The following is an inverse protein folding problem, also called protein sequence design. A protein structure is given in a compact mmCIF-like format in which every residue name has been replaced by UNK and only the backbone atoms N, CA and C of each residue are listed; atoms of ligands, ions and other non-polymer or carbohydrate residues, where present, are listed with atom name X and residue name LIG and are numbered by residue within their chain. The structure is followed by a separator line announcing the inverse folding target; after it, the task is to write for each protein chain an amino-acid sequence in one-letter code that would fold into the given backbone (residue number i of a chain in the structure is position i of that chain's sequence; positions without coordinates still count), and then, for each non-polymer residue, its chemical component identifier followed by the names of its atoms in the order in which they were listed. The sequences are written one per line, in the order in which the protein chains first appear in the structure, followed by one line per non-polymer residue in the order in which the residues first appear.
data_IF_824216478939
#
_entry.id   IF_824216478939
#
_cell.length_a   1.000
_cell.length_b   1.000
_cell.length_c   1.000
_cell.angle_alpha   90.00
_cell.angle_beta   90.00
_cell.angle_gamma   90.00
#
_symmetry.space_group_name_H-M   'P 1'
#
loop_
_entity.id
_entity.type
_entity.pdbx_description
1 polymer ?
#
# COMPACT_ATOMS: atom_id res chain seq x y z
N UNK A 1 -5.09 1.25 -48.36
CA UNK A 1 -3.80 0.77 -47.48
C UNK A 1 -4.45 0.03 -45.96
N UNK A 2 -3.94 -0.87 -45.40
CA UNK A 2 -4.51 -1.50 -44.96
C UNK A 2 -4.08 -1.14 -43.30
N UNK A 3 -4.93 -0.09 -42.14
CA UNK A 3 -4.06 0.06 -41.09
C UNK A 3 -3.80 -1.44 -39.98
N UNK A 4 -2.24 -1.61 -40.04
CA UNK A 4 -1.58 -2.39 -39.38
C UNK A 4 -2.40 -2.32 -38.13
N UNK A 5 -3.35 -2.44 -36.94
CA UNK A 5 -3.62 -2.74 -35.74
C UNK A 5 -2.46 -3.34 -35.19
N UNK A 6 -1.69 -2.27 -34.47
CA UNK A 6 -0.82 -2.86 -33.44
C UNK A 6 -1.86 -3.26 -32.07
N UNK A 7 -2.14 -4.34 -31.67
CA UNK A 7 -2.53 -5.13 -30.79
C UNK A 7 -1.67 -5.31 -29.66
N UNK A 8 -1.57 -3.92 -28.86
CA UNK A 8 -0.25 -3.93 -27.81
C UNK A 8 -0.87 -5.31 -27.00
N UNK A 9 0.01 -6.04 -26.63
CA UNK A 9 0.21 -7.19 -25.97
C UNK A 9 0.37 -7.01 -24.46
N UNK A 10 -0.76 -6.90 -23.49
CA UNK A 10 -0.19 -6.13 -22.28
C UNK A 10 -0.34 -7.52 -21.79
N UNK A 11 0.76 -7.73 -20.98
CA UNK A 11 0.84 -8.89 -20.03
C UNK A 11 0.85 -8.48 -18.43
N UNK A 12 0.43 -8.93 -17.75
CA UNK A 12 0.32 -8.71 -16.22
C UNK A 12 2.00 -9.04 -15.82
N UNK A 13 2.70 -7.86 -15.28
CA UNK A 13 3.58 -7.96 -14.12
C UNK A 13 3.42 -8.92 -13.06
N UNK A 14 4.13 -9.87 -12.98
CA UNK A 14 3.92 -11.31 -12.30
C UNK A 14 4.43 -11.08 -10.66
N UNK A 15 4.98 -9.81 -10.76
CA UNK A 15 4.55 -8.68 -9.16
C UNK A 15 3.97 -8.07 -8.51
N UNK A 16 3.73 -6.93 -9.33
CA UNK A 16 2.51 -6.15 -9.10
C UNK A 16 1.72 -5.68 -9.81
N UNK A 17 0.99 -6.94 -10.79
CA UNK A 17 -0.32 -7.98 -11.11
C UNK A 17 -0.73 -6.45 -12.05
N UNK A 18 0.14 -5.46 -12.57
CA UNK A 18 -0.25 -4.28 -12.98
C UNK A 18 -0.05 -4.52 -14.87
N UNK A 19 -0.92 -4.09 -16.08
CA UNK A 19 -0.51 -4.33 -17.30
C UNK A 19 0.59 -3.64 -17.39
N UNK A 20 1.68 -4.52 -18.39
CA UNK A 20 2.82 -3.80 -18.81
C UNK A 20 3.03 -4.14 -20.29
N UNK A 21 3.66 -2.86 -21.28
CA UNK A 21 3.98 -3.81 -22.98
C UNK A 21 5.07 -3.93 -23.16
N UNK A 22 5.61 -4.25 -21.80
CA UNK A 22 7.23 -4.60 -22.25
C UNK A 22 7.76 -5.73 -21.04
N UNK A 23 8.85 -6.05 -21.31
CA UNK A 23 8.94 -6.95 -20.48
C UNK A 23 9.92 -6.98 -19.49
N UNK A 24 10.35 -5.51 -18.91
CA UNK A 24 10.18 -4.79 -17.63
C UNK A 24 9.05 -3.88 -17.57
N UNK A 25 8.84 -4.08 -15.88
CA UNK A 25 8.03 -3.59 -15.35
C UNK A 25 8.21 -1.94 -15.34
N UNK A 26 7.97 -1.04 -15.81
CA UNK A 26 8.06 0.52 -15.77
C UNK A 26 7.95 1.39 -14.09
N UNK A 27 7.02 0.26 -13.48
CA UNK A 27 6.59 0.84 -11.92
C UNK A 27 7.59 -0.20 -10.70
N UNK A 28 7.45 -1.30 -10.96
CA UNK A 28 8.48 -2.47 -10.02
C UNK A 28 10.09 -2.94 -10.43
N UNK A 29 9.93 -2.48 -11.78
CA UNK A 29 11.94 -2.57 -12.41
C UNK A 29 11.75 -3.84 -12.46
N UNK A 30 10.88 -5.37 -12.59
CA UNK A 30 10.92 -6.28 -12.66
C UNK A 30 10.82 -6.40 -14.15
N UNK A 31 11.85 -7.59 -14.12
CA UNK A 31 12.41 -8.04 -15.77
C UNK A 31 11.84 -9.46 -15.98
N UNK A 32 11.53 -9.95 -16.83
CA UNK A 32 10.90 -11.35 -17.05
C UNK A 32 11.64 -12.16 -17.64
N UNK A 33 13.14 -11.77 -17.97
CA UNK A 33 13.80 -12.67 -19.06
C UNK A 33 14.96 -12.71 -18.51
N UNK A 34 15.52 -12.15 -17.05
CA UNK A 34 17.02 -11.65 -16.50
C UNK A 34 16.66 -12.32 -15.46
N UNK A 35 17.19 -13.90 -15.19
CA UNK A 35 17.43 -14.33 -13.84
C UNK A 35 18.36 -13.89 -13.27
N UNK A 36 17.95 -13.16 -11.91
CA UNK A 36 18.21 -12.64 -10.73
C UNK A 36 18.72 -10.83 -10.82
N UNK A 37 17.61 -10.13 -10.91
CA UNK A 37 17.69 -8.77 -10.08
C UNK A 37 17.65 -8.78 -8.41
N UNK A 38 18.32 -8.91 -7.73
CA UNK A 38 17.78 -8.76 -6.16
C UNK A 38 16.59 -8.11 -6.07
N UNK A 39 15.41 -8.81 -5.73
CA UNK A 39 14.10 -8.55 -5.58
C UNK A 39 13.83 -7.23 -5.10
N UNK A 40 13.52 -6.07 -5.46
CA UNK A 40 13.31 -4.30 -5.23
C UNK A 40 12.14 -4.74 -4.03
N UNK A 41 12.32 -4.86 -2.68
CA UNK A 41 11.41 -5.28 -1.92
C UNK A 41 10.78 -3.54 -1.88
N UNK A 42 9.20 -3.65 -1.65
CA UNK A 42 8.56 -2.83 -2.59
C UNK A 42 7.66 -2.63 -0.74
N UNK A 43 7.75 -1.22 -0.24
CA UNK A 43 6.80 -1.32 0.71
C UNK A 43 5.24 -1.67 0.76
N UNK A 44 4.82 -2.51 1.86
CA UNK A 44 3.29 -3.10 1.64
C UNK A 44 2.44 -2.40 1.75
N UNK A 45 2.81 -1.23 2.13
CA UNK A 45 1.26 0.11 2.12
C UNK A 45 1.25 0.97 0.65
N UNK A 46 2.57 1.72 0.42
CA UNK A 46 2.50 2.44 -0.90
C UNK A 46 3.38 1.85 -2.49
N UNK A 47 3.95 0.54 -2.07
CA UNK A 47 4.01 -0.45 -3.09
C UNK A 47 5.58 1.07 -3.64
N UNK A 48 6.20 1.75 -3.17
CA UNK A 48 7.25 2.31 -3.57
C UNK A 48 8.60 1.56 -3.23
N UNK A 49 9.31 1.57 -4.04
CA UNK A 49 10.73 0.93 -4.13
C UNK A 49 11.19 0.81 -2.49
N UNK A 50 11.68 -0.04 -1.75
CA UNK A 50 12.62 -0.43 -1.02
C UNK A 50 14.24 0.10 -1.05
N UNK A 51 14.92 1.36 -0.49
CA UNK A 51 16.34 1.04 -0.62
C UNK A 51 16.60 0.08 0.34
N UNK A 52 16.67 -0.52 -0.09
CA UNK A 52 18.02 -2.02 0.59
C UNK A 52 17.25 -2.32 1.54
N UNK A 53 17.61 -4.00 1.71
CA UNK A 53 17.04 -5.13 2.71
C UNK A 53 17.59 -4.27 4.12
N UNK A 54 16.74 -3.61 4.67
CA UNK A 54 16.36 -3.84 6.59
C UNK A 54 15.68 -5.08 6.57
N UNK A 55 16.45 -6.36 7.30
CA UNK A 55 15.79 -7.21 7.49
C UNK A 55 14.52 -6.91 8.36
N UNK A 56 13.46 -7.34 8.53
CA UNK A 56 11.88 -7.55 8.81
C UNK A 56 11.46 -5.55 8.64
N UNK A 57 11.92 -4.50 7.68
CA UNK A 57 11.41 -3.48 7.05
C UNK A 57 10.57 -4.01 6.32
N UNK A 58 9.10 -4.02 6.13
CA UNK A 58 8.20 -3.97 5.33
C UNK A 58 7.70 -2.35 4.79
N UNK A 59 7.87 -1.65 5.41
CA UNK A 59 7.54 -0.15 5.49
C UNK A 59 8.37 0.71 5.01
N UNK A 60 8.16 1.62 3.48
CA UNK A 60 8.93 2.86 3.61
C UNK A 60 9.27 3.64 4.49
N UNK A 61 10.25 4.74 4.48
CA UNK A 61 10.40 5.31 5.80
C UNK A 61 9.15 6.51 5.28
N UNK A 62 8.93 6.89 4.36
CA UNK A 62 7.77 7.94 3.72
C UNK A 62 6.64 7.71 4.45
N UNK A 63 6.26 6.13 4.39
CA UNK A 63 5.50 5.64 5.73
C UNK A 63 4.85 5.44 6.79
N UNK A 64 6.31 5.27 7.11
CA UNK A 64 6.46 5.57 8.64
C UNK A 64 6.28 6.99 9.28
N UNK A 65 7.19 7.73 8.69
CA UNK A 65 6.88 9.10 9.01
C UNK A 65 5.82 9.38 8.72
N UNK A 66 5.20 9.46 7.84
CA UNK A 66 3.25 10.22 8.11
C UNK A 66 2.64 9.44 8.56
N UNK A 67 2.65 7.60 9.19
CA UNK A 67 2.58 7.19 10.41
C UNK A 67 2.55 7.91 11.69
N UNK A 68 3.60 8.14 11.98
CA UNK A 68 4.19 8.90 13.39
C UNK A 68 3.45 10.22 13.07
N UNK A 69 3.38 11.23 12.04
CA UNK A 69 2.62 11.95 11.63
C UNK A 69 1.19 12.71 12.32
N UNK A 70 0.42 11.42 12.06
CA UNK A 70 -0.59 11.16 11.94
C UNK A 70 -1.20 10.78 13.51
N UNK A 71 -0.30 10.11 14.21
CA UNK A 71 -0.63 9.28 15.43
C UNK A 71 -0.28 10.67 16.09
N UNK A 72 0.74 11.44 15.90
CA UNK A 72 1.09 12.62 16.96
C UNK A 72 0.26 14.19 16.72
N UNK A 73 -0.45 14.23 15.73
CA UNK A 73 -1.68 15.01 15.28
C UNK A 73 -2.43 15.69 16.69
N UNK A 74 -2.85 16.73 16.70
CA UNK A 74 -3.98 16.83 17.28
C UNK A 74 -5.70 16.31 16.85
N UNK A 75 -5.30 16.17 15.86
CA UNK A 75 -6.47 15.42 15.17
C UNK A 75 -6.79 14.43 15.54
N UNK A 76 -5.79 13.73 15.15
CA UNK A 76 -5.85 12.40 15.53
C UNK A 76 -6.25 11.84 17.20
N UNK A 77 -5.70 12.61 18.46
CA UNK A 77 -5.93 12.64 19.25
C UNK A 77 -7.25 12.85 19.70
N UNK A 78 -7.75 14.05 19.28
CA UNK A 78 -10.01 14.04 19.33
C UNK A 78 -10.17 13.71 18.96
N UNK A 79 -10.12 12.52 17.65
CA UNK A 79 -11.14 12.04 17.05
C UNK A 79 -11.08 10.66 17.61
N UNK A 80 -10.05 10.21 18.27
CA UNK A 80 -10.05 9.11 19.15
C UNK A 80 -10.79 9.33 20.85
N UNK A 81 -10.38 10.46 21.50
CA UNK A 81 -11.34 10.57 21.81
C UNK A 81 -12.49 10.53 21.98
N UNK A 82 -13.15 11.47 20.81
CA UNK A 82 -14.33 11.27 20.63
C UNK A 82 -15.06 9.89 20.26
N UNK A 83 -14.58 8.97 19.64
CA UNK A 83 -14.51 7.90 19.43
C UNK A 83 -14.77 6.81 20.85
N UNK A 84 -14.09 7.02 21.44
CA UNK A 84 -13.68 6.37 23.20
C UNK A 84 -14.60 6.74 23.64
N UNK A 85 -15.57 7.95 23.65
CA UNK A 85 -16.34 8.96 24.62
C UNK A 85 -18.20 7.89 23.92
N UNK A 86 -18.11 8.19 22.67
CA UNK A 86 -19.30 7.24 21.81
C UNK A 86 -19.39 5.84 21.80
N UNK A 87 -18.81 5.36 22.00
CA UNK A 87 -18.59 3.74 22.06
C UNK A 87 -18.79 3.64 23.98
N UNK A 88 -18.75 4.88 24.84
CA UNK A 88 -19.14 4.38 26.28
C UNK A 88 -20.38 4.72 25.94
N UNK A 89 -20.97 5.48 25.69
CA UNK A 89 -22.34 6.27 25.47
C UNK A 89 -23.56 5.19 24.67
N UNK A 90 -22.40 4.24 23.60
CA UNK A 90 -23.06 3.23 22.92
C UNK A 90 -23.08 1.77 24.19
N UNK A 91 -22.25 1.79 24.78
CA UNK A 91 -22.17 0.95 25.80
C UNK A 91 -23.31 0.84 26.48
N UNK A 92 -23.62 1.70 27.19
CA UNK A 92 -24.65 2.17 28.43
C UNK A 92 -26.00 2.07 27.76
N UNK A 93 -26.15 2.69 26.39
CA UNK A 93 -27.52 2.57 25.94
C UNK A 93 -27.75 1.39 25.46
N UNK A 94 -26.83 0.45 25.02
CA UNK A 94 -26.97 -1.45 25.15
C UNK A 94 -27.35 -1.73 26.39
N UNK A 95 -26.88 -1.61 27.59
CA UNK A 95 -27.37 -2.39 28.88
C UNK A 95 -28.60 -1.65 29.04
N UNK A 96 -28.81 -0.15 29.13
CA UNK A 96 -30.43 0.18 29.33
C UNK A 96 -31.52 -0.83 28.40
N UNK A 97 -31.07 -1.20 27.11
CA UNK A 97 -32.05 -2.02 26.25
C UNK A 97 -31.95 -3.50 26.47
N UNK A 98 -30.98 -4.00 27.18
CA UNK A 98 -30.63 -5.20 27.41
C UNK A 98 -31.39 -5.71 28.89
N UNK A 99 -31.43 -4.89 30.08
CA UNK A 99 -31.49 -5.09 31.57
C UNK A 99 -30.34 -5.43 32.52
#
# INVERSE_FOLDING_TARGET
MKANGFKEVFMACQFCQLPTPKTLCEICQYMAETGFLEHALVCQHCRAPLAGPQPGQLDCQLCQVMLVIVQNSPWFHYAHCEWQQENLLLARRKQELLG
#
